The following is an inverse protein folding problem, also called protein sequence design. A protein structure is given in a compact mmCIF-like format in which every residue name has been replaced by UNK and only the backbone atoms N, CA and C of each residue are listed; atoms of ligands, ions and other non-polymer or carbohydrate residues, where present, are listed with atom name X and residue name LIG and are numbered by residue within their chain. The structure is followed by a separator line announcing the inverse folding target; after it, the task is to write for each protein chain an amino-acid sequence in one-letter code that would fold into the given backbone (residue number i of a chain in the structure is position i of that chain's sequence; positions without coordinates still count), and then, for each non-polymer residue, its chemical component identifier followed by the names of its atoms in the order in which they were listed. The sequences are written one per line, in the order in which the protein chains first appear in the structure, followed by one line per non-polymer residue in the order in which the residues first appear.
data_IF_742005092472
#
_entry.id   IF_742005092472
#
_cell.length_a   1.000
_cell.length_b   1.000
_cell.length_c   1.000
_cell.angle_alpha   90.00
_cell.angle_beta   90.00
_cell.angle_gamma   90.00
#
_symmetry.space_group_name_H-M   'P 1'
#
loop_
_entity.id
_entity.type
_entity.pdbx_description
1 polymer ?
#
# COMPACT_ATOMS: atom_id res chain seq x y z
N UNK A 1 -117.95 -63.96 -11.17
CA UNK A 1 -119.08 -64.81 -11.64
C UNK A 1 -118.33 -64.82 -13.10
N UNK A 2 -118.59 -65.88 -14.18
CA UNK A 2 -118.29 -66.14 -15.24
C UNK A 2 -119.47 -65.77 -16.34
N UNK A 3 -119.09 -64.76 -17.37
CA UNK A 3 -120.30 -64.92 -18.17
C UNK A 3 -121.58 -65.32 -18.50
N UNK A 4 -122.91 -65.87 -17.87
CA UNK A 4 -123.31 -67.00 -19.61
C UNK A 4 -123.23 -66.12 -20.81
N UNK A 5 -123.19 -67.29 -21.58
CA UNK A 5 -122.52 -66.93 -22.97
C UNK A 5 -124.35 -67.41 -23.68
N UNK A 6 -124.91 -68.15 -23.07
CA UNK A 6 -126.24 -68.86 -23.91
C UNK A 6 -127.64 -68.79 -22.50
N UNK A 7 -128.59 -68.64 -22.51
CA UNK A 7 -129.18 -68.93 -21.74
C UNK A 7 -130.89 -69.73 -22.44
N UNK A 8 -131.00 -71.31 -22.32
CA UNK A 8 -132.05 -71.81 -22.95
C UNK A 8 -133.09 -71.54 -22.36
N UNK A 9 -133.62 -71.12 -20.99
CA UNK A 9 -134.71 -70.73 -20.27
C UNK A 9 -135.03 -69.66 -21.24
N UNK A 10 -134.63 -68.69 -21.55
CA UNK A 10 -135.19 -67.16 -21.88
C UNK A 10 -135.51 -67.34 -23.71
N UNK A 11 -133.99 -68.42 -24.13
CA UNK A 11 -134.80 -68.50 -25.30
C UNK A 11 -136.08 -69.03 -26.15
N UNK A 12 -135.94 -70.47 -25.54
CA UNK A 12 -136.91 -71.44 -25.51
C UNK A 12 -138.59 -70.68 -24.91
N UNK A 13 -138.42 -69.91 -23.82
CA UNK A 13 -139.60 -69.08 -23.17
C UNK A 13 -140.75 -70.24 -23.14
N UNK A 14 -140.15 -71.79 -22.87
CA UNK A 14 -140.69 -72.58 -22.43
C UNK A 14 -141.55 -72.87 -21.09
N UNK A 15 -140.84 -72.46 -19.96
CA UNK A 15 -140.54 -72.16 -18.55
C UNK A 15 -139.50 -71.18 -18.11
N UNK A 16 -140.07 -70.18 -17.04
CA UNK A 16 -138.89 -69.76 -16.12
C UNK A 16 -138.35 -69.87 -15.77
N UNK A 17 -137.28 -70.05 -15.47
CA UNK A 17 -135.90 -70.89 -14.38
C UNK A 17 -136.36 -70.93 -13.22
N UNK A 18 -136.79 -70.17 -12.67
CA UNK A 18 -137.70 -69.93 -11.00
C UNK A 18 -138.96 -70.62 -11.03
N UNK A 19 -139.66 -70.90 -12.44
CA UNK A 19 -140.94 -71.14 -11.91
C UNK A 19 -141.12 -72.21 -11.48
N UNK A 20 -142.28 -72.60 -10.52
CA UNK A 20 -142.23 -74.11 -10.26
C UNK A 20 -144.08 -74.75 -11.11
N UNK A 21 -144.77 -74.15 -12.07
CA UNK A 21 -145.39 -74.63 -12.78
C UNK A 21 -144.76 -73.95 -14.16
N UNK A 22 -146.04 -74.78 -15.04
CA UNK A 22 -145.84 -74.55 -16.48
C UNK A 22 -147.32 -74.57 -17.53
N UNK A 23 -148.04 -73.21 -17.87
CA UNK A 23 -148.94 -73.74 -18.85
C UNK A 23 -148.89 -74.14 -20.02
N UNK A 24 -149.79 -75.09 -20.89
CA UNK A 24 -149.60 -75.93 -22.39
C UNK A 24 -149.49 -74.29 -22.97
N UNK A 25 -148.50 -74.55 -23.70
CA UNK A 25 -147.89 -74.21 -25.17
C UNK A 25 -149.05 -74.01 -26.26
N UNK A 26 -149.78 -75.13 -25.94
CA UNK A 26 -150.79 -75.69 -27.48
C UNK A 26 -151.47 -74.05 -27.33
N UNK A 27 -152.00 -74.03 -28.98
CA UNK A 27 -153.27 -72.94 -28.84
C UNK A 27 -154.76 -73.84 -28.81
N UNK A 28 -155.67 -72.94 -28.27
CA UNK A 28 -157.13 -73.06 -28.67
C UNK A 28 -157.60 -72.80 -29.95
N UNK A 29 -158.91 -73.26 -29.79
CA UNK A 29 -159.21 -73.01 -31.44
C UNK A 29 -159.65 -71.91 -31.71
N UNK A 30 -159.80 -70.91 -31.13
CA UNK A 30 -159.76 -68.93 -30.98
C UNK A 30 -158.27 -68.46 -31.14
N UNK A 31 -157.36 -69.27 -31.26
CA UNK A 31 -155.56 -68.88 -31.28
C UNK A 31 -155.48 -67.72 -30.19
N UNK A 32 -156.03 -68.05 -29.23
CA UNK A 32 -155.55 -67.80 -27.47
C UNK A 32 -154.50 -68.62 -27.08
N UNK A 33 -153.63 -68.67 -26.30
CA UNK A 33 -152.43 -69.51 -25.61
C UNK A 33 -153.76 -70.58 -24.35
N UNK A 34 -153.29 -71.40 -24.48
CA UNK A 34 -153.89 -72.76 -23.01
C UNK A 34 -153.42 -72.41 -22.37
N UNK A 35 -154.48 -71.90 -20.75
CA UNK A 35 -154.73 -71.58 -20.05
C UNK A 35 -154.31 -73.38 -19.44
N UNK A 36 -154.67 -74.37 -19.52
CA UNK A 36 -154.42 -75.60 -18.97
C UNK A 36 -152.99 -76.01 -18.30
N UNK A 37 -152.88 -75.96 -17.28
CA UNK A 37 -151.67 -76.29 -16.27
C UNK A 37 -151.14 -77.86 -16.54
N UNK A 38 -149.93 -77.57 -16.87
CA UNK A 38 -149.43 -79.15 -17.47
C UNK A 38 -149.32 -79.76 -16.07
N UNK A 39 -149.50 -80.87 -15.97
CA UNK A 39 -148.77 -82.17 -15.01
C UNK A 39 -147.77 -82.01 -14.53
N UNK A 40 -147.22 -82.60 -12.97
CA UNK A 40 -145.80 -82.19 -12.56
C UNK A 40 -144.42 -82.99 -13.31
N UNK A 41 -145.23 -83.67 -13.87
CA UNK A 41 -144.22 -85.08 -14.21
C UNK A 41 -143.60 -84.58 -16.02
N UNK A 42 -144.66 -83.80 -16.88
CA UNK A 42 -144.06 -83.10 -17.78
C UNK A 42 -143.52 -81.74 -17.03
N UNK A 43 -143.84 -80.99 -16.79
CA UNK A 43 -142.93 -79.85 -16.01
C UNK A 43 -141.55 -80.51 -15.34
N UNK A 44 -141.61 -81.07 -14.78
CA UNK A 44 -139.84 -82.39 -14.73
C UNK A 44 -138.95 -82.52 -16.21
N UNK A 45 -139.77 -83.08 -16.54
CA UNK A 45 -139.42 -83.43 -17.99
C UNK A 45 -139.07 -82.69 -18.51
N UNK A 46 -140.24 -81.68 -18.82
CA UNK A 46 -139.26 -80.08 -19.39
C UNK A 46 -137.87 -79.81 -19.28
N UNK A 47 -138.26 -79.09 -17.54
CA UNK A 47 -137.19 -78.66 -16.73
C UNK A 47 -135.88 -79.47 -17.50
N UNK A 48 -135.87 -81.10 -17.25
CA UNK A 48 -134.61 -81.76 -17.50
C UNK A 48 -133.86 -81.40 -18.66
N UNK A 49 -134.92 -81.27 -19.77
CA UNK A 49 -134.87 -81.39 -21.10
C UNK A 49 -133.91 -79.73 -21.24
N UNK A 50 -134.82 -78.66 -21.05
CA UNK A 50 -133.76 -77.63 -20.65
C UNK A 50 -132.77 -77.65 -20.22
N UNK A 51 -132.42 -78.35 -19.05
CA UNK A 51 -131.11 -77.99 -18.16
C UNK A 51 -130.10 -78.92 -18.78
N UNK A 52 -130.68 -79.60 -19.35
CA UNK A 52 -129.49 -80.49 -20.51
C UNK A 52 -129.25 -79.41 -21.61
N UNK A 53 -130.17 -78.82 -22.40
CA UNK A 53 -129.55 -77.52 -23.41
C UNK A 53 -128.87 -76.66 -22.79
N UNK A 54 -129.18 -76.15 -21.40
CA UNK A 54 -128.62 -75.08 -20.94
C UNK A 54 -127.20 -75.18 -20.45
N UNK A 55 -126.46 -76.97 -20.42
CA UNK A 55 -124.88 -76.99 -20.64
C UNK A 55 -124.05 -77.16 -21.65
N UNK A 56 -125.08 -77.04 -23.11
CA UNK A 56 -124.27 -77.14 -24.51
C UNK A 56 -124.50 -76.05 -24.83
N UNK A 57 -123.52 -75.95 -26.29
CA UNK A 57 -123.71 -74.40 -27.15
C UNK A 57 -125.34 -74.66 -27.76
N UNK A 58 -125.57 -73.70 -28.25
CA UNK A 58 -126.65 -73.75 -29.02
C UNK A 58 -126.43 -74.18 -30.40
N UNK A 59 -127.00 -75.45 -30.88
CA UNK A 59 -127.38 -76.16 -32.02
C UNK A 59 -128.35 -76.28 -32.38
N UNK A 60 -129.03 -76.04 -33.17
CA UNK A 60 -130.46 -76.22 -33.71
C UNK A 60 -130.64 -77.67 -34.65
N UNK A 61 -129.22 -78.20 -34.93
CA UNK A 61 -129.42 -79.73 -35.59
C UNK A 61 -128.98 -80.72 -34.82
N UNK A 62 -128.24 -80.45 -33.48
CA UNK A 62 -128.01 -81.40 -32.67
C UNK A 62 -128.94 -82.13 -31.41
N UNK A 63 -130.42 -81.06 -31.56
CA UNK A 63 -131.24 -81.10 -30.68
C UNK A 63 -132.58 -81.19 -30.95
N UNK A 64 -132.94 -81.83 -32.49
CA UNK A 64 -133.98 -81.83 -32.91
C UNK A 64 -134.90 -83.27 -32.51
N UNK A 65 -134.33 -83.74 -31.85
CA UNK A 65 -134.93 -85.27 -31.34
C UNK A 65 -135.46 -84.64 -29.61
N UNK A 66 -134.78 -83.89 -28.71
CA UNK A 66 -134.69 -83.60 -27.83
C UNK A 66 -135.85 -81.70 -27.99
N UNK A 67 -136.10 -81.16 -28.90
CA UNK A 67 -137.13 -80.65 -29.51
C UNK A 67 -138.42 -80.88 -29.69
N UNK A 68 -138.62 -82.23 -30.28
CA UNK A 68 -139.67 -82.73 -30.96
C UNK A 68 -140.23 -83.26 -29.60
N UNK A 69 -139.45 -83.59 -28.71
CA UNK A 69 -140.23 -84.38 -27.33
C UNK A 69 -140.39 -82.88 -26.14
N UNK A 70 -139.49 -82.13 -26.38
CA UNK A 70 -140.11 -81.04 -25.30
C UNK A 70 -141.27 -80.64 -25.99
N UNK A 71 -141.46 -80.24 -27.28
CA UNK A 71 -143.32 -79.76 -27.99
C UNK A 71 -143.90 -80.38 -27.29
N UNK A 72 -143.73 -81.92 -27.59
CA UNK A 72 -144.94 -83.00 -27.43
C UNK A 72 -145.12 -83.09 -25.49
N UNK A 73 -144.04 -82.46 -24.98
CA UNK A 73 -144.21 -82.40 -23.19
C UNK A 73 -145.18 -81.48 -23.17
N UNK A 74 -144.59 -80.45 -24.00
CA UNK A 74 -145.49 -78.64 -23.48
C UNK A 74 -146.86 -78.73 -23.76
N UNK A 75 -147.16 -80.10 -24.45
CA UNK A 75 -148.85 -79.28 -24.75
C UNK A 75 -149.71 -80.40 -23.97
N UNK A 76 -150.85 -80.25 -23.91
CA UNK A 76 -151.92 -80.92 -22.97
C UNK A 76 -152.45 -81.41 -24.07
N UNK A 77 -153.50 -82.92 -23.05
CA UNK A 77 -153.77 -83.92 -23.87
C UNK A 77 -154.82 -83.54 -24.56
N UNK A 78 -155.56 -82.22 -24.18
CA UNK A 78 -156.94 -81.82 -24.93
C UNK A 78 -155.82 -81.06 -26.36
N UNK A 79 -155.36 -80.10 -26.30
CA UNK A 79 -154.39 -79.49 -27.44
C UNK A 79 -153.92 -80.52 -28.45
N UNK A 80 -152.99 -81.47 -27.69
CA UNK A 80 -152.55 -82.84 -28.37
C UNK A 80 -154.06 -83.23 -29.65
N UNK A 81 -154.90 -83.21 -29.50
CA UNK A 81 -155.62 -84.36 -30.13
C UNK A 81 -156.55 -83.19 -31.83
N UNK A 82 -156.13 -81.97 -31.33
CA UNK A 82 -157.11 -81.48 -32.40
C UNK A 82 -155.63 -80.90 -33.51
N UNK A 83 -154.18 -80.92 -33.56
CA UNK A 83 -153.30 -80.62 -34.07
C UNK A 83 -151.76 -80.88 -34.40
N UNK A 84 -151.27 -82.00 -34.51
CA UNK A 84 -149.99 -82.43 -35.01
C UNK A 84 -149.32 -80.89 -35.54
N UNK A 85 -150.14 -80.18 -36.22
CA UNK A 85 -149.19 -79.33 -36.91
C UNK A 85 -148.63 -78.95 -36.01
N UNK A 86 -149.09 -78.32 -35.14
CA UNK A 86 -148.87 -77.20 -33.69
C UNK A 86 -147.72 -77.72 -33.14
N UNK A 87 -146.92 -79.17 -33.40
CA UNK A 87 -145.86 -79.51 -32.49
C UNK A 87 -144.84 -79.21 -33.69
N UNK A 88 -144.91 -79.53 -34.73
CA UNK A 88 -143.65 -79.32 -35.70
C UNK A 88 -143.98 -77.53 -36.54
N UNK A 89 -145.06 -76.61 -35.78
CA UNK A 89 -144.69 -75.15 -36.15
C UNK A 89 -143.48 -74.91 -34.45
N UNK A 90 -144.00 -75.63 -33.61
CA UNK A 90 -143.18 -75.08 -32.44
C UNK A 90 -141.74 -75.24 -32.17
N UNK A 91 -141.79 -76.62 -32.77
CA UNK A 91 -140.28 -76.92 -32.93
C UNK A 91 -139.52 -76.45 -33.94
N UNK A 92 -140.23 -75.80 -35.48
CA UNK A 92 -139.26 -74.74 -36.40
C UNK A 92 -139.40 -73.66 -35.87
N UNK A 93 -140.00 -72.93 -35.01
CA UNK A 93 -139.99 -71.36 -34.09
C UNK A 93 -138.69 -71.65 -33.17
N UNK A 94 -138.50 -72.87 -32.49
CA UNK A 94 -137.57 -73.19 -31.34
C UNK A 94 -136.20 -72.86 -32.35
N UNK A 95 -136.12 -74.20 -33.01
CA UNK A 95 -134.88 -73.99 -34.38
C UNK A 95 -134.44 -72.85 -34.63
N UNK A 96 -135.60 -71.47 -35.06
CA UNK A 96 -135.40 -70.31 -35.71
C UNK A 96 -134.97 -69.15 -34.38
N UNK A 97 -135.05 -69.35 -33.13
CA UNK A 97 -134.68 -68.74 -31.88
C UNK A 97 -133.44 -69.02 -31.54
N UNK A 98 -132.98 -71.02 -31.30
CA UNK A 98 -132.16 -71.26 -31.50
C UNK A 98 -130.76 -71.02 -32.23
N UNK A 99 -131.14 -70.93 -33.66
CA UNK A 99 -129.97 -70.41 -34.76
C UNK A 99 -130.10 -68.83 -34.17
N UNK A 100 -130.89 -68.00 -34.20
CA UNK A 100 -130.40 -66.41 -33.65
C UNK A 100 -129.31 -66.62 -32.48
N UNK A 101 -129.34 -67.75 -31.24
CA UNK A 101 -129.00 -67.70 -30.40
C UNK A 101 -127.56 -68.17 -30.50
N UNK A 102 -127.34 -69.10 -31.15
CA UNK A 102 -126.16 -69.70 -31.81
C UNK A 102 -125.53 -68.84 -32.43
N UNK A 103 -125.70 -67.70 -33.40
CA UNK A 103 -125.25 -66.38 -33.48
C UNK A 103 -124.52 -65.51 -32.41
N UNK A 104 -125.65 -65.50 -31.48
CA UNK A 104 -125.05 -64.40 -30.39
C UNK A 104 -123.87 -64.97 -29.30
N UNK A 105 -124.18 -66.68 -29.37
CA UNK A 105 -123.27 -67.13 -28.41
C UNK A 105 -121.89 -67.00 -29.14
N UNK A 106 -121.58 -67.28 -30.67
CA UNK A 106 -120.44 -67.59 -30.86
C UNK A 106 -119.82 -65.85 -31.38
N UNK A 107 -120.65 -64.88 -31.54
CA UNK A 107 -120.37 -63.11 -31.63
C UNK A 107 -119.64 -62.99 -29.79
N UNK A 108 -120.32 -63.69 -28.69
CA UNK A 108 -120.02 -63.27 -26.97
C UNK A 108 -118.66 -64.16 -27.03
N UNK A 109 -118.58 -65.08 -27.46
CA UNK A 109 -117.23 -66.31 -27.46
C UNK A 109 -116.31 -65.61 -28.02
N UNK A 110 -116.55 -64.56 -29.18
CA UNK A 110 -115.25 -64.34 -29.79
C UNK A 110 -115.01 -63.40 -28.84
N UNK A 111 -115.88 -62.11 -28.87
CA UNK A 111 -115.58 -61.25 -27.84
C UNK A 111 -114.94 -61.39 -26.53
N UNK A 112 -115.15 -62.54 -26.04
CA UNK A 112 -114.48 -63.47 -24.41
C UNK A 112 -112.93 -63.37 -24.98
N UNK A 113 -112.68 -64.40 -26.11
CA UNK A 113 -111.45 -64.40 -26.50
C UNK A 113 -110.78 -63.43 -26.99
N UNK A 114 -110.93 -62.50 -27.39
CA UNK A 114 -110.48 -61.04 -27.53
C UNK A 114 -109.85 -59.93 -26.11
N UNK A 115 -111.05 -60.20 -25.37
CA UNK A 115 -111.18 -59.42 -24.05
C UNK A 115 -109.71 -60.26 -23.54
N UNK A 116 -109.56 -61.66 -23.01
CA UNK A 116 -108.93 -62.39 -22.75
C UNK A 116 -107.35 -62.32 -23.35
N UNK A 117 -107.15 -62.17 -24.37
CA UNK A 117 -106.18 -61.47 -25.05
C UNK A 117 -105.33 -60.80 -24.88
N UNK A 118 -106.51 -59.30 -24.77
CA UNK A 118 -106.12 -58.29 -24.49
C UNK A 118 -105.88 -58.34 -23.12
N UNK A 119 -106.18 -58.76 -22.21
CA UNK A 119 -105.73 -59.13 -20.77
C UNK A 119 -104.21 -59.67 -21.00
N UNK A 120 -103.99 -60.58 -21.75
CA UNK A 120 -102.39 -61.50 -21.56
C UNK A 120 -101.72 -59.85 -22.08
N UNK A 121 -102.24 -59.39 -23.12
CA UNK A 121 -101.15 -58.42 -23.68
C UNK A 121 -101.01 -57.42 -22.98
N UNK A 122 -101.51 -56.94 -22.20
CA UNK A 122 -101.75 -56.18 -20.79
C UNK A 122 -100.74 -56.81 -19.76
N UNK A 123 -100.55 -57.67 -19.56
CA UNK A 123 -99.87 -58.28 -18.34
C UNK A 123 -98.27 -58.75 -19.23
N UNK A 124 -98.24 -58.82 -20.80
CA UNK A 124 -97.01 -58.61 -21.56
C UNK A 124 -96.71 -57.26 -21.37
N UNK A 125 -97.19 -56.50 -21.60
CA UNK A 125 -97.10 -55.11 -21.53
C UNK A 125 -96.02 -54.21 -19.94
N UNK A 126 -96.98 -54.68 -18.90
CA UNK A 126 -96.51 -54.17 -17.96
C UNK A 126 -95.12 -55.32 -17.30
N UNK A 127 -94.90 -56.33 -17.54
CA UNK A 127 -93.47 -56.83 -17.38
C UNK A 127 -92.58 -56.19 -18.49
N UNK A 128 -92.59 -56.05 -19.53
CA UNK A 128 -91.23 -55.10 -20.47
C UNK A 128 -91.45 -54.17 -19.61
N UNK A 129 -92.65 -53.00 -19.02
CA UNK A 129 -92.06 -51.96 -18.45
C UNK A 129 -91.68 -51.66 -17.15
N UNK A 130 -91.72 -52.66 -16.74
CA UNK A 130 -91.13 -53.22 -14.99
C UNK A 130 -89.10 -53.69 -15.61
N UNK A 131 -89.11 -54.00 -16.85
CA UNK A 131 -87.92 -54.91 -17.69
C UNK A 131 -87.37 -53.40 -17.67
N UNK A 132 -87.51 -52.26 -18.53
CA UNK A 132 -87.12 -51.71 -18.97
C UNK A 132 -86.71 -50.60 -17.97
N UNK A 133 -87.40 -50.16 -16.86
CA UNK A 133 -87.48 -49.44 -15.67
C UNK A 133 -86.55 -49.91 -14.94
N UNK A 134 -86.05 -51.51 -14.88
CA UNK A 134 -84.56 -52.23 -14.63
C UNK A 134 -83.62 -51.90 -15.13
N UNK A 135 -83.58 -52.17 -16.73
CA UNK A 135 -82.32 -51.62 -17.38
C UNK A 135 -82.06 -50.55 -17.45
N UNK A 136 -82.88 -49.11 -17.33
CA UNK A 136 -82.90 -47.84 -17.13
C UNK A 136 -81.83 -47.77 -15.98
N UNK A 137 -82.65 -48.29 -14.73
CA UNK A 137 -82.04 -47.93 -13.49
C UNK A 137 -80.57 -48.32 -13.25
N UNK A 138 -80.12 -49.56 -13.94
CA UNK A 138 -78.84 -50.16 -13.39
C UNK A 138 -78.08 -49.33 -14.73
N UNK A 139 -78.47 -49.14 -15.75
CA UNK A 139 -77.62 -48.13 -16.78
C UNK A 139 -77.45 -46.28 -16.16
N UNK A 140 -78.13 -46.10 -15.65
CA UNK A 140 -77.88 -44.76 -14.59
C UNK A 140 -77.02 -44.95 -13.60
N UNK A 141 -77.24 -45.93 -12.98
CA UNK A 141 -76.35 -46.66 -11.49
C UNK A 141 -74.97 -46.71 -11.99
N UNK A 142 -74.93 -47.07 -13.74
CA UNK A 142 -73.47 -47.45 -13.69
C UNK A 142 -72.84 -46.85 -14.41
N UNK A 143 -73.31 -45.70 -14.73
CA UNK A 143 -73.05 -44.18 -15.67
C UNK A 143 -72.44 -43.24 -14.32
N UNK A 144 -73.51 -43.36 -13.03
CA UNK A 144 -73.18 -42.36 -12.05
C UNK A 144 -71.75 -42.55 -11.25
N UNK A 145 -71.53 -44.22 -11.15
CA UNK A 145 -70.90 -44.86 -10.22
C UNK A 145 -69.10 -44.87 -11.53
N UNK A 146 -69.20 -44.49 -12.89
CA UNK A 146 -68.17 -44.30 -13.75
C UNK A 146 -67.86 -42.78 -13.67
N UNK A 147 -68.87 -41.70 -13.31
CA UNK A 147 -68.69 -40.44 -13.64
C UNK A 147 -68.10 -40.25 -12.14
N UNK A 148 -68.47 -40.90 -10.67
CA UNK A 148 -67.79 -40.29 -9.70
C UNK A 148 -66.51 -41.39 -10.07
N UNK A 149 -65.97 -42.39 -10.59
CA UNK A 149 -64.77 -43.10 -10.35
C UNK A 149 -63.95 -41.78 -11.12
N UNK A 150 -64.71 -40.96 -12.56
CA UNK A 150 -63.77 -40.21 -12.90
C UNK A 150 -63.26 -39.06 -12.84
N UNK A 151 -64.40 -38.43 -11.71
CA UNK A 151 -63.88 -37.06 -10.72
C UNK A 151 -63.22 -37.47 -9.97
N UNK A 152 -62.89 -38.77 -9.05
CA UNK A 152 -62.06 -38.76 -8.10
C UNK A 152 -60.70 -38.98 -8.97
N UNK A 153 -60.05 -39.54 -9.67
CA UNK A 153 -59.10 -39.44 -10.64
C UNK A 153 -58.90 -38.12 -11.51
N UNK A 154 -59.64 -37.44 -11.45
CA UNK A 154 -59.74 -36.15 -12.24
C UNK A 154 -59.09 -35.24 -10.92
N UNK A 155 -59.80 -35.42 -9.61
CA UNK A 155 -59.47 -34.63 -8.72
C UNK A 155 -57.84 -34.98 -7.85
N UNK A 156 -57.36 -36.77 -8.02
CA UNK A 156 -56.40 -37.08 -7.83
C UNK A 156 -54.89 -36.33 -8.46
N UNK A 157 -55.39 -36.44 -10.13
CA UNK A 157 -53.95 -35.53 -10.81
C UNK A 157 -54.21 -34.12 -10.59
N UNK A 158 -55.77 -33.52 -10.47
CA UNK A 158 -55.30 -32.40 -10.21
C UNK A 158 -54.33 -31.64 -8.72
N UNK A 159 -54.33 -32.93 -7.38
CA UNK A 159 -53.39 -33.06 -6.38
C UNK A 159 -51.85 -32.55 -6.88
N UNK A 160 -51.93 -34.05 -7.38
CA UNK A 160 -50.66 -34.25 -7.69
C UNK A 160 -49.75 -33.11 -8.74
N UNK A 161 -50.44 -32.54 -9.73
CA UNK A 161 -50.13 -31.25 -10.49
C UNK A 161 -49.75 -30.22 -9.55
N UNK A 162 -50.66 -30.08 -8.83
CA UNK A 162 -50.35 -29.21 -8.04
C UNK A 162 -49.24 -28.83 -6.87
N UNK A 163 -49.07 -30.06 -6.14
CA UNK A 163 -47.90 -30.56 -5.76
C UNK A 163 -46.84 -30.30 -6.23
N UNK A 164 -46.26 -30.89 -7.83
CA UNK A 164 -45.32 -30.75 -8.76
C UNK A 164 -45.36 -29.19 -9.18
N UNK A 165 -46.06 -28.65 -9.33
CA UNK A 165 -46.37 -27.24 -9.30
C UNK A 165 -45.42 -25.94 -8.03
N UNK A 166 -45.83 -26.71 -7.29
CA UNK A 166 -45.56 -26.23 -5.35
C UNK A 166 -43.91 -26.40 -5.39
N UNK A 167 -43.62 -27.35 -5.75
CA UNK A 167 -42.36 -27.83 -5.64
C UNK A 167 -41.70 -27.00 -6.63
N UNK A 168 -41.55 -26.79 -8.12
CA UNK A 168 -41.26 -26.56 -8.86
C UNK A 168 -40.89 -24.80 -8.44
N UNK A 169 -42.27 -24.24 -8.01
CA UNK A 169 -41.95 -22.40 -7.64
C UNK A 169 -41.27 -22.58 -6.61
N UNK A 170 -40.47 -23.92 -5.74
CA UNK A 170 -39.95 -23.54 -4.36
C UNK A 170 -38.56 -23.64 -4.91
N UNK A 171 -38.21 -24.40 -5.94
CA UNK A 171 -36.63 -24.78 -6.64
C UNK A 171 -36.11 -23.58 -7.32
N UNK A 172 -37.60 -22.86 -8.01
CA UNK A 172 -36.92 -21.57 -8.64
C UNK A 172 -36.73 -20.17 -8.29
N UNK A 173 -37.45 -20.22 -6.34
CA UNK A 173 -37.25 -19.85 -5.35
C UNK A 173 -35.80 -19.65 -4.94
N UNK A 174 -35.09 -21.15 -5.11
CA UNK A 174 -33.63 -21.31 -4.39
C UNK A 174 -32.74 -20.75 -5.51
N UNK A 175 -33.07 -21.28 -6.88
CA UNK A 175 -32.52 -20.85 -8.41
C UNK A 175 -31.83 -19.25 -8.07
N UNK A 176 -33.55 -18.73 -7.43
CA UNK A 176 -33.50 -17.26 -7.59
C UNK A 176 -32.54 -16.47 -6.71
N UNK A 177 -32.99 -16.83 -5.31
CA UNK A 177 -31.67 -16.70 -4.40
C UNK A 177 -29.92 -16.78 -4.48
N UNK A 178 -30.36 -18.00 -5.16
CA UNK A 178 -28.28 -18.32 -5.68
C UNK A 178 -28.18 -17.10 -6.77
N UNK A 179 -28.64 -17.13 -8.09
CA UNK A 179 -28.72 -16.33 -8.24
C UNK A 179 -28.22 -14.84 -7.82
N UNK A 180 -29.04 -14.31 -7.01
CA UNK A 180 -29.16 -13.44 -6.70
C UNK A 180 -27.57 -12.63 -5.71
N UNK A 181 -27.63 -14.10 -4.37
CA UNK A 181 -26.13 -14.00 -4.41
C UNK A 181 -24.86 -14.30 -4.95
N UNK A 182 -25.07 -14.83 -5.93
CA UNK A 182 -23.91 -14.65 -7.03
C UNK A 182 -23.82 -13.63 -7.66
N UNK A 183 -24.78 -12.77 -7.64
CA UNK A 183 -24.82 -11.58 -8.24
C UNK A 183 -24.01 -10.08 -7.36
N UNK A 184 -24.30 -10.35 -6.09
CA UNK A 184 -23.98 -9.33 -5.60
C UNK A 184 -22.39 -10.22 -4.97
N UNK A 185 -21.93 -11.15 -5.05
CA UNK A 185 -20.10 -11.58 -5.07
C UNK A 185 -19.47 -10.73 -6.33
N UNK A 186 -20.29 -10.98 -7.44
CA UNK A 186 -19.90 -10.32 -8.62
C UNK A 186 -19.56 -8.45 -8.74
N UNK A 187 -20.64 -8.29 -7.94
CA UNK A 187 -20.38 -6.85 -7.40
C UNK A 187 -19.37 -6.78 -6.71
N UNK A 188 -19.26 -7.28 -5.80
CA UNK A 188 -18.30 -7.38 -4.64
C UNK A 188 -16.75 -7.49 -5.23
N UNK A 189 -16.74 -8.45 -6.20
CA UNK A 189 -15.33 -8.46 -6.76
C UNK A 189 -15.54 -7.74 -7.86
N UNK A 190 -16.10 -7.07 -8.73
CA UNK A 190 -16.17 -5.77 -9.29
C UNK A 190 -15.58 -4.33 -8.58
N UNK A 191 -16.04 -4.54 -7.01
CA UNK A 191 -15.52 -3.43 -6.47
C UNK A 191 -14.10 -3.87 -5.87
N UNK A 192 -13.62 -4.55 -5.72
CA UNK A 192 -12.15 -4.81 -5.32
C UNK A 192 -11.41 -4.98 -6.40
N UNK A 193 -12.13 -5.49 -7.68
CA UNK A 193 -11.04 -5.12 -8.84
C UNK A 193 -10.85 -3.81 -9.16
N UNK A 194 -12.30 -2.96 -9.12
CA UNK A 194 -11.70 -1.43 -9.29
C UNK A 194 -10.79 -0.78 -8.02
N UNK A 195 -11.00 -1.18 -6.80
CA UNK A 195 -10.10 -0.90 -6.17
C UNK A 195 -8.29 -1.08 -5.83
N UNK A 196 -7.89 -2.24 -6.57
CA UNK A 196 -6.78 -2.56 -6.59
C UNK A 196 -6.00 -1.65 -7.56
N UNK A 197 -7.15 -1.34 -9.07
CA UNK A 197 -6.93 -0.84 -10.18
C UNK A 197 -6.54 0.72 -10.04
N UNK A 198 -7.45 1.36 -8.46
CA UNK A 198 -6.86 2.49 -8.28
C UNK A 198 -5.49 2.67 -7.10
N UNK A 199 -5.34 1.51 -6.66
CA UNK A 199 -4.25 1.26 -5.62
C UNK A 199 -2.86 1.07 -6.60
N UNK A 200 -3.21 0.62 -7.72
CA UNK A 200 -1.98 0.39 -9.01
C UNK A 200 -1.89 1.91 -9.25
N UNK A 201 -2.46 2.54 -9.83
CA UNK A 201 -2.72 3.55 -10.08
C UNK A 201 -1.88 4.86 -9.45
N UNK A 202 -1.98 4.88 -7.89
CA UNK A 202 -1.41 5.36 -7.03
C UNK A 202 0.41 4.85 -6.97
N UNK A 203 -0.26 3.70 -6.66
CA UNK A 203 1.62 3.61 -7.22
C UNK A 203 2.27 3.42 -7.90
N UNK A 204 1.56 3.82 -9.06
CA UNK A 204 2.33 4.38 -10.51
C UNK A 204 3.16 5.29 -10.19
N UNK A 205 1.77 6.68 -10.15
CA UNK A 205 2.09 7.46 -9.88
C UNK A 205 3.60 8.06 -8.36
N UNK A 206 3.22 7.13 -7.25
CA UNK A 206 4.18 7.45 -6.56
C UNK A 206 5.58 7.14 -7.24
N UNK A 207 5.62 5.88 -7.71
CA UNK A 207 7.05 5.36 -8.35
C UNK A 207 7.42 6.70 -9.55
N UNK A 208 6.84 7.28 -10.22
CA UNK A 208 6.99 7.90 -11.27
C UNK A 208 7.68 9.51 -10.17
N UNK A 209 6.62 9.92 -8.76
CA UNK A 209 7.85 10.46 -8.13
C UNK A 209 9.21 10.52 -7.79
N UNK A 210 9.04 9.50 -7.02
CA UNK A 210 10.16 8.24 -6.44
C UNK A 210 10.99 8.57 -7.62
N UNK A 211 10.91 8.04 -9.19
CA UNK A 211 11.80 7.94 -10.21
C UNK A 211 12.35 9.52 -10.57
N UNK A 212 11.75 10.88 -10.35
CA UNK A 212 12.07 12.50 -10.32
C UNK A 212 13.03 12.21 -9.43
N UNK A 213 12.55 11.65 -8.31
CA UNK A 213 13.11 12.15 -7.08
C UNK A 213 14.94 11.64 -6.91
N UNK A 214 15.02 10.13 -7.92
CA UNK A 214 16.43 9.50 -7.69
C UNK A 214 16.82 10.55 -8.83
N UNK A 215 16.10 10.97 -9.66
CA UNK A 215 17.08 12.19 -10.78
C UNK A 215 17.56 13.03 -10.43
N UNK A 216 17.03 13.75 -9.36
CA UNK A 216 17.46 14.95 -8.96
C UNK A 216 18.72 14.88 -7.64
N UNK A 217 18.59 13.59 -7.15
CA UNK A 217 19.35 13.09 -6.28
C UNK A 217 21.09 12.54 -7.00
N UNK A 218 20.53 11.99 -8.42
CA UNK A 218 21.69 12.01 -9.17
C UNK A 218 22.14 13.04 -10.34
N UNK A 219 21.42 14.05 -9.89
CA UNK A 219 21.95 15.50 -10.24
C UNK A 219 22.93 16.26 -9.44
N UNK A 220 22.35 16.47 -8.33
CA UNK A 220 23.02 16.51 -7.03
C UNK A 220 24.10 15.78 -6.51
N UNK A 221 24.53 14.60 -6.73
CA UNK A 221 25.70 13.52 -6.41
C UNK A 221 26.71 14.52 -7.87
N UNK A 222 26.15 14.52 -9.02
CA UNK A 222 26.93 15.02 -10.18
C UNK A 222 27.75 16.04 -9.60
N UNK A 223 26.81 17.10 -9.19
CA UNK A 223 26.95 18.55 -9.03
C UNK A 223 28.25 18.25 -7.67
N UNK A 224 27.83 17.67 -6.57
CA UNK A 224 29.00 17.39 -5.50
C UNK A 224 30.09 16.78 -5.61
N UNK A 225 30.13 15.73 -6.85
CA UNK A 225 31.25 15.24 -7.45
C UNK A 225 32.25 16.39 -8.53
N UNK A 226 31.27 17.15 -9.12
CA UNK A 226 32.01 18.23 -10.05
C UNK A 226 32.74 19.32 -8.88
N UNK A 227 31.91 19.86 -7.81
CA UNK A 227 32.67 20.86 -6.32
C UNK A 227 33.52 20.08 -6.04
N UNK A 228 34.04 18.45 -5.68
CA UNK A 228 34.50 17.80 -5.13
C UNK A 228 35.98 17.56 -5.98
N UNK A 229 35.69 17.62 -7.09
CA UNK A 229 37.01 17.55 -8.22
C UNK A 229 37.23 18.75 -8.29
N UNK A 230 36.80 20.32 -8.25
CA UNK A 230 37.13 21.53 -8.04
C UNK A 230 37.83 21.90 -6.81
N UNK A 231 37.32 21.22 -6.09
CA UNK A 231 38.33 21.24 -4.89
C UNK A 231 39.15 20.81 -4.53
N UNK A 232 39.65 19.19 -4.91
CA UNK A 232 40.80 18.65 -5.52
C UNK A 232 41.79 19.50 -6.37
N UNK A 233 41.65 19.82 -7.50
CA UNK A 233 41.94 20.87 -8.34
C UNK A 233 42.41 22.27 -7.58
N UNK A 234 41.26 22.70 -6.88
CA UNK A 234 42.08 23.84 -5.89
C UNK A 234 42.96 23.21 -4.92
N UNK A 235 42.42 22.13 -4.38
CA UNK A 235 43.95 21.60 -3.27
C UNK A 235 45.51 21.55 -3.83
N UNK A 236 45.74 21.15 -5.04
CA UNK A 236 46.14 20.75 -5.90
C UNK A 236 47.48 21.94 -6.23
N UNK A 237 46.31 23.28 -6.53
CA UNK A 237 47.17 24.44 -6.93
C UNK A 237 47.68 25.07 -6.10
N UNK A 238 46.41 25.13 -4.42
CA UNK A 238 47.52 24.84 -3.03
C UNK A 238 48.51 24.47 -2.39
N UNK A 239 48.58 23.58 -3.11
CA UNK A 239 49.99 22.51 -2.66
C UNK A 239 51.06 23.09 -3.53
N UNK A 240 50.85 23.15 -4.94
CA UNK A 240 51.99 23.60 -5.67
C UNK A 240 52.53 24.79 -5.27
N UNK A 241 51.11 25.99 -4.32
CA UNK A 241 51.81 27.28 -4.35
C UNK A 241 52.51 27.12 -3.49
N UNK A 242 51.91 26.13 -1.93
CA UNK A 242 52.47 26.33 -0.81
C UNK A 242 54.02 25.44 -0.72
N UNK A 243 54.04 24.44 -1.69
CA UNK A 243 55.90 23.98 -2.12
C UNK A 243 56.60 24.87 -2.96
N UNK A 244 55.90 26.00 -4.07
CA UNK A 244 56.57 26.96 -4.24
C UNK A 244 57.48 28.52 -3.00
N UNK A 245 56.53 28.20 -2.06
CA UNK A 245 56.50 29.36 -1.03
C UNK A 245 57.76 28.82 -0.03
N UNK A 246 57.77 27.39 0.17
CA UNK A 246 58.70 26.56 1.07
C UNK A 246 60.00 26.65 0.33
N UNK A 247 60.08 26.39 -1.09
CA UNK A 247 61.17 26.26 -1.72
C UNK A 247 61.79 28.12 -1.44
N UNK A 248 61.05 29.20 -1.23
CA UNK A 248 61.24 30.27 -1.45
C UNK A 248 61.42 30.74 -0.30
N UNK A 249 61.15 30.36 1.01
CA UNK A 249 61.91 30.53 2.30
C UNK A 249 63.04 29.64 2.29
N UNK A 250 63.12 28.68 1.85
CA UNK A 250 64.90 28.15 1.35
C UNK A 250 65.87 28.81 1.07
N UNK A 251 65.30 29.54 -0.11
CA UNK A 251 66.35 30.56 -0.66
C UNK A 251 66.28 31.41 -0.08
N UNK A 252 65.59 32.23 0.79
CA UNK A 252 65.65 33.74 1.70
C UNK A 252 66.53 32.96 3.17
N UNK A 253 66.30 32.10 3.69
CA UNK A 253 66.87 31.60 4.89
C UNK A 253 68.58 31.12 4.19
N UNK A 254 68.74 30.92 3.25
CA UNK A 254 70.00 30.61 2.82
C UNK A 254 70.56 31.94 2.35
N UNK A 255 70.00 32.91 1.92
CA UNK A 255 69.95 34.18 1.90
C UNK A 255 70.99 35.12 3.08
N UNK A 256 69.89 34.96 4.22
CA UNK A 256 69.62 35.52 5.27
C UNK A 256 71.10 34.66 6.17
N UNK A 257 71.43 33.68 6.10
CA UNK A 257 72.57 33.33 6.29
C UNK A 257 74.10 33.58 6.02
N UNK A 258 73.84 33.82 4.58
CA UNK A 258 75.18 34.72 3.60
C UNK A 258 75.58 35.84 4.64
N UNK A 259 74.54 36.91 4.53
CA UNK A 259 73.83 37.92 5.26
C UNK A 259 74.92 37.73 6.85
N UNK A 260 74.40 36.92 7.53
CA UNK A 260 75.32 36.76 8.40
C UNK A 260 76.61 36.33 9.04
N UNK A 261 77.07 35.79 7.92
CA UNK A 261 78.69 35.24 7.33
C UNK A 261 79.28 36.67 7.19
N UNK A 262 78.61 37.42 6.42
CA UNK A 262 79.52 38.56 5.89
C UNK A 262 79.08 39.57 6.96
N UNK A 263 78.36 39.87 7.98
CA UNK A 263 78.11 40.44 9.12
C UNK A 263 78.95 39.96 9.77
N UNK A 264 79.38 38.70 10.32
CA UNK A 264 80.15 38.24 11.44
C UNK A 264 81.32 38.63 11.34
N UNK A 265 81.94 38.16 10.16
CA UNK A 265 83.00 38.73 9.30
C UNK A 265 83.45 39.97 9.33
N UNK A 266 82.43 41.35 9.09
CA UNK A 266 82.76 42.38 9.68
C UNK A 266 82.46 43.09 10.83
N UNK A 267 82.04 42.00 12.13
CA UNK A 267 81.79 42.63 13.21
C UNK A 267 83.39 42.08 13.92
N UNK A 268 84.23 40.51 13.61
CA UNK A 268 85.38 40.32 13.96
C UNK A 268 86.43 41.46 13.19
N UNK A 269 86.28 41.73 11.84
CA UNK A 269 87.58 42.40 11.44
C UNK A 269 87.38 43.75 12.37
N UNK A 270 86.17 44.41 12.98
CA UNK A 270 86.09 45.99 13.94
C UNK A 270 86.55 45.30 14.59
N UNK A 271 86.32 44.63 15.76
CA UNK A 271 86.76 44.18 16.82
C UNK A 271 88.19 44.35 16.92
N UNK A 272 88.75 43.29 15.82
CA UNK A 272 90.33 43.77 15.82
C UNK A 272 91.07 45.06 15.78
N UNK A 273 90.38 45.87 14.94
CA UNK A 273 90.66 47.30 14.61
C UNK A 273 90.21 48.17 15.65
N UNK A 274 89.52 47.92 16.57
CA UNK A 274 88.96 48.30 18.14
C UNK A 274 90.21 47.72 19.36
N UNK A 275 91.04 46.80 19.04
CA UNK A 275 91.81 46.22 20.08
C UNK A 275 92.94 46.55 19.54
N UNK A 276 93.32 46.76 18.90
CA UNK A 276 94.78 47.56 17.86
C UNK A 276 95.00 49.11 18.29
N UNK A 277 93.42 49.27 18.48
CA UNK A 277 93.71 51.50 18.73
C UNK A 277 93.37 51.06 20.22
N UNK A 278 92.92 50.56 20.97
CA UNK A 278 93.03 50.37 22.54
C UNK A 278 94.59 50.01 23.02
N UNK A 279 94.92 49.32 22.31
CA UNK A 279 97.11 48.80 22.33
C UNK A 279 97.78 50.10 22.10
N UNK A 280 97.23 51.00 20.82
CA UNK A 280 98.18 51.99 20.32
C UNK A 280 97.63 53.24 21.20
N UNK A 281 96.76 53.50 22.26
CA UNK A 281 96.55 54.50 22.81
C UNK A 281 97.15 54.31 24.43
N UNK A 282 97.07 52.74 24.87
CA UNK A 282 98.43 52.44 26.19
C UNK A 282 99.77 52.59 26.14
N UNK A 283 100.13 52.40 24.62
CA UNK A 283 101.55 53.21 24.24
C UNK A 283 101.91 54.47 24.02
N UNK A 284 101.37 55.12 23.73
CA UNK A 284 101.17 56.48 23.67
C UNK A 284 100.91 56.97 25.15
N UNK A 285 100.22 56.92 26.06
CA UNK A 285 99.96 57.10 27.63
C UNK A 285 101.29 57.10 28.36
N UNK A 286 101.56 55.67 28.08
CA UNK A 286 103.44 55.42 28.69
C UNK A 286 104.63 56.49 27.82
N UNK A 287 104.38 57.24 26.95
CA UNK A 287 105.34 57.75 26.15
C UNK A 287 105.42 58.86 26.83
N UNK A 288 104.04 59.32 27.16
CA UNK A 288 103.61 60.91 27.26
C UNK A 288 104.17 61.00 29.20
N UNK A 289 103.95 60.36 29.86
CA UNK A 289 104.14 60.12 31.47
C UNK A 289 106.31 60.27 31.54
N UNK A 290 106.80 59.79 30.32
CA UNK A 290 108.36 59.24 30.49
C UNK A 290 108.34 61.25 29.50
N UNK A 291 107.89 61.79 29.05
CA UNK A 291 108.41 62.79 28.68
C UNK A 291 107.94 64.33 29.67
N UNK A 292 106.81 63.79 30.39
CA UNK A 292 106.74 65.05 31.74
C UNK A 292 107.64 64.63 32.61
N UNK A 293 108.35 64.01 32.96
CA UNK A 293 109.60 63.43 33.69
C UNK A 293 110.73 64.19 33.37
N UNK A 294 110.96 64.26 32.07
CA UNK A 294 112.36 64.44 31.68
C UNK A 294 112.15 66.11 31.22
N UNK A 295 110.84 67.03 30.99
CA UNK A 295 110.56 68.27 31.40
C UNK A 295 110.92 69.15 32.42
N UNK A 296 110.50 68.38 33.89
CA UNK A 296 110.37 68.93 34.94
C UNK A 296 112.48 68.90 35.57
N UNK A 297 112.96 67.57 34.99
CA UNK A 297 114.17 67.70 35.53
C UNK A 297 115.34 68.48 35.08
N UNK A 298 114.74 69.36 33.32
CA UNK A 298 115.07 70.09 32.26
C UNK A 298 115.14 71.63 33.43
N UNK A 299 114.05 71.97 33.26
CA UNK A 299 113.71 73.32 34.08
C UNK A 299 114.69 73.55 35.49
N UNK A 300 115.00 72.46 36.25
CA UNK A 300 116.14 72.12 37.15
C UNK A 300 117.23 73.08 36.94
N UNK A 301 118.05 72.00 36.06
CA UNK A 301 119.32 72.21 35.28
C UNK A 301 119.02 73.80 34.84
N UNK A 302 118.37 74.55 34.31
CA UNK A 302 118.81 75.64 33.72
C UNK A 302 118.25 76.94 34.93
N UNK A 303 118.03 76.75 36.17
CA UNK A 303 117.40 77.58 37.04
C UNK A 303 118.89 77.71 37.69
N UNK A 304 120.42 76.48 37.95
CA UNK A 304 121.47 76.38 38.28
C UNK A 304 122.35 77.10 37.53
N UNK A 305 122.58 77.13 36.60
CA UNK A 305 122.80 77.78 35.43
C UNK A 305 122.85 79.28 35.62
N UNK A 306 121.42 79.64 35.52
CA UNK A 306 121.40 81.22 35.55
C UNK A 306 122.29 81.64 37.11
N UNK A 307 121.99 81.07 37.66
CA UNK A 307 122.62 81.52 39.63
C UNK A 307 123.74 81.65 39.39
N UNK A 308 124.55 80.61 38.69
CA UNK A 308 126.22 80.73 38.14
C UNK A 308 126.56 81.94 37.09
N UNK A 309 126.03 81.85 36.46
CA UNK A 309 126.51 83.22 35.56
C UNK A 309 126.08 84.95 36.45
N UNK A 310 125.19 84.54 37.33
CA UNK A 310 125.23 86.15 38.09
C UNK A 310 126.25 85.93 39.11
N UNK A 311 126.88 85.31 39.27
CA UNK A 311 128.08 85.26 40.13
C UNK A 311 129.51 85.72 39.64
N UNK A 312 129.61 85.07 38.30
CA UNK A 312 130.65 85.38 37.28
C UNK A 312 130.61 86.90 37.01
N UNK A 313 129.67 87.73 37.02
CA UNK A 313 129.00 89.07 36.62
C UNK A 313 129.49 90.14 37.17
N UNK A 314 129.88 89.50 38.70
CA UNK A 314 130.08 90.05 40.08
C UNK A 314 131.82 90.39 40.04
N UNK A 315 131.91 88.86 39.40
CA UNK A 315 133.74 88.94 39.56
C UNK A 315 134.17 89.67 38.77
N UNK A 316 133.73 90.37 37.35
CA UNK A 316 134.32 90.54 35.90
C UNK A 316 134.63 91.58 36.42
N UNK A 317 133.59 92.80 36.87
CA UNK A 317 133.49 94.40 37.61
C UNK A 317 134.51 94.20 38.39
N UNK A 318 134.79 93.33 39.07
CA UNK A 318 136.06 94.10 40.13
C UNK A 318 137.63 94.05 39.52
N UNK A 319 137.44 92.77 38.49
CA UNK A 319 138.89 92.85 38.29
C UNK A 319 139.37 93.67 37.12
N UNK A 320 138.41 94.23 36.25
CA UNK A 320 138.24 95.73 35.89
C UNK A 320 138.92 96.56 36.05
N UNK A 321 138.57 96.55 37.06
CA UNK A 321 139.38 98.10 38.24
C UNK A 321 140.67 97.58 39.04
N UNK A 322 141.38 96.66 38.75
CA UNK A 322 142.30 96.13 38.92
C UNK A 322 143.45 96.30 37.60
N UNK A 323 142.93 96.22 36.42
CA UNK A 323 143.72 95.80 35.10
C UNK A 323 144.44 97.13 34.39
N UNK A 324 143.66 98.43 34.97
CA UNK A 324 143.61 99.61 34.58
C UNK A 324 145.30 100.12 35.76
N UNK A 325 145.60 99.76 36.46
CA UNK A 325 146.40 100.36 37.26
C UNK A 325 147.68 99.02 37.41
N UNK A 326 147.35 97.71 37.06
CA UNK A 326 148.43 97.00 36.97
C UNK A 326 149.41 97.25 35.58
N UNK A 327 148.89 98.21 34.26
CA UNK A 327 149.11 98.32 32.99
C UNK A 327 150.42 99.29 33.31
N UNK A 328 150.50 100.07 34.34
CA UNK A 328 151.66 100.95 34.71
C UNK A 328 152.95 100.59 35.36
N UNK A 329 153.18 99.46 35.25
CA UNK A 329 153.94 98.98 36.06
C UNK A 329 154.64 97.69 35.72
N UNK A 330 155.12 96.95 35.04
CA UNK A 330 155.44 95.87 34.54
C UNK A 330 155.94 95.44 33.29
N UNK A 331 156.41 96.74 32.37
CA UNK A 331 157.31 96.39 31.24
C UNK A 331 158.45 97.34 30.80
N UNK A 332 158.60 97.86 32.58
CA UNK A 332 159.71 98.48 32.32
C UNK A 332 161.15 97.46 32.92
N UNK A 333 161.09 95.86 33.00
CA UNK A 333 161.62 95.14 33.69
C UNK A 333 161.31 93.62 33.19
N UNK A 334 161.86 93.72 31.58
CA UNK A 334 162.78 92.40 31.26
C UNK A 334 163.81 93.26 30.53
N UNK A 335 164.61 94.04 30.81
CA UNK A 335 165.56 93.42 32.02
C UNK A 335 166.72 92.30 31.65
N UNK A 336 167.50 92.33 31.31
CA UNK A 336 168.90 91.73 32.11
C UNK A 336 169.33 89.93 31.57
N UNK A 337 168.22 89.20 30.99
CA UNK A 337 168.89 88.10 30.67
C UNK A 337 169.15 87.68 28.74
N UNK A 338 169.27 88.60 28.32
CA UNK A 338 170.15 89.08 27.47
C UNK A 338 171.15 89.92 27.24
N UNK A 339 171.75 90.32 28.27
CA UNK A 339 173.43 90.51 28.75
C UNK A 339 173.69 89.66 29.41
N UNK A 340 173.58 88.67 29.56
CA UNK A 340 174.09 87.48 30.17
C UNK A 340 175.09 86.39 29.44
N UNK A 341 174.67 86.29 28.33
CA UNK A 341 175.28 85.20 27.30
C UNK A 341 175.67 85.68 26.03
N UNK A 342 175.56 86.37 25.52
CA UNK A 342 176.65 86.86 25.31
C UNK A 342 177.91 87.53 25.13
N UNK A 343 178.35 87.97 26.46
CA UNK A 343 179.90 88.62 27.04
C UNK A 343 180.25 87.35 27.62
N UNK A 344 179.78 85.93 27.89
CA UNK A 344 180.28 84.51 27.96
C UNK A 344 180.93 83.83 26.57
N UNK A 345 179.99 84.00 25.64
CA UNK A 345 180.94 83.78 24.47
C UNK A 345 181.81 84.33 23.61
N UNK A 346 182.53 85.53 24.19
CA UNK A 346 183.43 86.17 23.07
C UNK A 346 184.81 86.67 24.05
N UNK A 347 184.49 86.19 25.35
CA UNK A 347 185.94 85.96 26.46
C UNK A 347 186.41 84.54 26.14
N UNK A 348 185.77 83.56 25.45
CA UNK A 348 186.47 82.48 25.13
C UNK A 348 186.88 82.60 23.99
N UNK A 349 187.06 83.48 23.10
CA UNK A 349 187.81 84.03 21.85
C UNK A 349 189.11 85.13 22.38
N UNK A 350 188.99 85.40 23.67
CA UNK A 350 189.59 86.58 24.47
C UNK A 350 191.50 85.87 24.18
N UNK A 351 191.18 84.37 23.93
CA UNK A 351 192.64 83.90 24.82
C UNK A 351 193.11 83.46 23.71
N UNK A 352 192.48 83.00 22.21
CA UNK A 352 192.66 82.04 21.20
C UNK A 352 194.06 82.30 19.70
N UNK A 353 193.90 83.90 19.85
CA UNK A 353 194.82 84.62 19.27
C UNK A 353 196.03 85.18 19.14
N UNK A 354 196.03 86.31 19.66
CA UNK A 354 197.13 87.13 19.89
C UNK A 354 197.74 87.74 20.89
N UNK A 355 199.10 87.60 21.36
CA UNK A 355 199.42 87.48 22.85
C UNK A 355 199.85 88.84 23.04
N UNK A 356 200.03 89.82 22.65
CA UNK A 356 200.80 91.13 23.05
C UNK A 356 200.24 92.26 22.58
N UNK A 357 199.07 92.64 22.51
CA UNK A 357 198.92 94.29 22.65
C UNK A 357 197.45 94.33 23.55
N UNK A 358 197.69 95.14 24.52
CA UNK A 358 198.76 96.62 24.05
C UNK A 358 197.65 97.31 25.50
N UNK A 359 198.37 97.73 26.44
CA UNK A 359 199.41 98.33 26.65
C UNK A 359 199.35 99.92 26.27
N UNK A 360 198.66 100.94 27.17
CA UNK A 360 198.56 102.44 26.87
C UNK A 360 196.97 102.82 25.96
N UNK A 361 196.09 102.92 26.67
CA UNK A 361 195.39 104.03 27.14
C UNK A 361 194.39 103.76 28.19
N UNK A 362 194.92 104.41 29.44
CA UNK A 362 196.04 105.09 30.01
C UNK A 362 195.50 106.90 29.63
N UNK A 363 195.32 107.46 30.73
CA UNK A 363 195.24 108.62 31.00
C UNK A 363 194.06 109.77 30.33
N UNK A 364 193.26 110.15 31.48
CA UNK A 364 192.31 111.45 31.62
C UNK A 364 190.54 111.47 31.42
N UNK A 365 190.51 112.03 32.62
CA UNK A 365 189.11 112.25 32.97
C UNK A 365 188.15 111.29 33.89
N UNK A 366 187.50 112.12 35.09
CA UNK A 366 187.83 113.19 36.30
C UNK A 366 186.28 112.65 37.19
N UNK A 367 186.89 113.28 38.53
CA UNK A 367 185.90 113.59 39.69
C UNK A 367 184.85 113.35 39.73
N UNK A 368 183.95 112.24 40.32
CA UNK A 368 183.11 112.14 41.14
C UNK A 368 182.49 110.42 41.57
N UNK A 369 182.82 110.16 42.53
CA UNK A 369 183.22 108.92 43.37
C UNK A 369 181.55 108.29 44.15
N UNK A 370 181.31 107.09 43.68
CA UNK A 370 182.05 105.90 44.45
C UNK A 370 181.16 106.45 45.69
N UNK A 371 180.55 105.00 46.47
CA UNK A 371 180.28 104.75 47.61
C UNK A 371 178.91 103.58 47.43
N UNK A 372 179.29 102.34 47.66
CA UNK A 372 179.89 101.45 48.70
C UNK A 372 179.01 100.53 49.31
N UNK A 373 178.76 99.14 49.03
CA UNK A 373 179.67 97.87 49.14
C UNK A 373 179.33 97.12 50.27
N UNK A 374 178.76 96.20 50.08
CA UNK A 374 179.24 94.89 50.84
C UNK A 374 178.84 93.99 51.83
N UNK A 375 178.42 93.10 52.06
CA UNK A 375 178.11 91.80 53.00
C UNK A 375 177.04 92.06 53.56
N UNK A 376 176.43 90.87 53.63
CA UNK A 376 176.52 89.44 53.01
C UNK A 376 174.53 88.75 54.34
N UNK A 377 174.40 87.76 52.92
CA UNK A 377 174.08 86.30 53.57
C UNK A 377 172.97 85.56 54.28
N UNK A 378 171.98 84.67 53.79
CA UNK A 378 171.79 83.87 54.95
C UNK A 378 170.26 84.04 55.90
N UNK A 379 169.21 83.30 56.03
CA UNK A 379 168.93 82.52 56.88
C UNK A 379 166.94 82.57 56.72
N UNK A 380 166.74 81.46 56.25
CA UNK A 380 165.56 80.92 57.32
C UNK A 380 164.82 81.51 57.94
N UNK A 381 163.33 80.81 58.23
CA UNK A 381 163.01 79.85 58.75
C UNK A 381 161.27 80.16 59.22
N UNK A 382 161.10 78.77 59.39
CA UNK A 382 160.01 78.56 59.98
C UNK A 382 158.72 79.05 59.67
N UNK A 383 157.76 78.34 59.69
CA UNK A 383 156.74 77.44 60.65
C UNK A 383 155.12 77.75 60.71
N UNK A 384 154.01 77.06 60.51
CA UNK A 384 153.90 75.58 60.97
C UNK A 384 152.39 75.37 60.47
N UNK A 385 152.52 73.87 60.22
CA UNK A 385 151.08 73.24 60.87
C UNK A 385 149.97 73.84 61.09
N UNK A 386 149.10 72.82 61.40
CA UNK A 386 148.58 71.40 61.14
C UNK A 386 147.48 70.68 61.12
N UNK A 387 147.61 69.38 60.58
CA UNK A 387 146.23 68.63 61.22
C UNK A 387 145.27 68.75 60.14
N UNK A 388 144.55 67.17 59.44
CA UNK A 388 144.95 65.92 59.95
C UNK A 388 145.06 64.84 58.82
#
# INVERSE_FOLDING_TARGET
MTPRLWDAYDTLRVIDRDSKSMDCAGLQQDNQQCDVKLDDINYLNIRRIIDTLEIHPPDENSWSKSLKRLASLSVCSTCQHNEKANIDELVDEWKLRIAKAAQKYKRRLAKLEVHLSLEKKDEEIVQLKRTIEKLESRGICKLHIEIEDLQSELEAEKSEHLEAISLAISELKKWNAAAQLSKSHLRQSKDKVAEVYQQLGEAEANNEVLSTEIQVLRSDQASSLAAYEEGEVALGKAKAENSFLLSRVVELEDALERERTVSSVSITRLQGRLEAAIISRVKLGKVETSLLSQLDENARKLQETTNVIGQLNTEINTLMTVNTEMLSVVAKREKNTDAMIAVLIRRIDFIRNHPFNMLLVSLMVSIKGWEGVIVGGLWWLRSWMPFS
#
